data_IF_435936725894
#
_entry.id   IF_435936725894
#
_cell.length_a   1.000
_cell.length_b   1.000
_cell.length_c   1.000
_cell.angle_alpha   90.00
_cell.angle_beta   90.00
_cell.angle_gamma   90.00
#
_symmetry.space_group_name_H-M   'P 1'
#
loop_
_entity.id
_entity.type
_entity.pdbx_description
1 polymer ?
#
# COMPACT_ATOMS: atom_id res chain seq x y z
N UNK A 1 -7.90 -11.25 3.92
CA UNK A 1 -8.34 -9.61 4.28
C UNK A 1 -8.77 -10.34 5.88
N UNK A 2 -8.62 -9.03 6.85
CA UNK A 2 -9.01 -9.00 7.97
C UNK A 2 -10.18 -8.88 8.12
N UNK A 3 -11.19 -8.91 9.91
CA UNK A 3 -12.43 -8.21 10.15
C UNK A 3 -12.34 -6.64 10.12
N UNK A 4 -13.43 -6.08 9.86
CA UNK A 4 -13.72 -4.42 10.18
C UNK A 4 -12.75 -4.24 11.59
N UNK A 5 -13.44 -4.79 12.70
CA UNK A 5 -13.17 -4.87 13.82
C UNK A 5 -11.65 -4.46 13.79
N UNK A 6 -10.98 -5.95 13.59
CA UNK A 6 -9.78 -5.81 13.69
C UNK A 6 -8.45 -4.75 12.71
N UNK A 7 -8.83 -4.34 11.78
CA UNK A 7 -8.47 -2.88 11.48
C UNK A 7 -8.45 -2.09 12.16
N UNK A 8 -9.97 -1.84 13.01
CA UNK A 8 -9.91 -0.57 14.09
C UNK A 8 -9.04 -0.92 15.02
N UNK A 9 -8.45 -2.01 15.85
CA UNK A 9 -7.90 -2.57 16.25
C UNK A 9 -6.26 -1.78 15.87
N UNK A 10 -6.03 -2.83 14.67
CA UNK A 10 -4.88 -1.90 14.31
C UNK A 10 -4.72 -0.90 14.25
N UNK A 11 -5.19 0.31 13.77
CA UNK A 11 -5.41 1.38 14.06
C UNK A 11 -4.88 2.15 15.27
N UNK A 12 -6.23 1.35 16.62
CA UNK A 12 -5.73 1.66 17.79
C UNK A 12 -4.32 1.53 18.41
N UNK A 13 -3.49 0.26 17.74
CA UNK A 13 -2.57 -0.26 18.01
C UNK A 13 -1.11 0.71 17.82
N UNK A 14 -1.22 1.01 15.81
CA UNK A 14 -0.17 2.17 15.76
C UNK A 14 -0.12 3.95 16.37
N UNK A 15 -1.93 3.65 16.54
CA UNK A 15 -1.32 5.23 16.83
C UNK A 15 -0.92 5.49 18.33
N UNK A 16 -1.61 4.25 19.36
CA UNK A 16 -0.88 4.17 20.77
C UNK A 16 0.79 4.41 20.82
N UNK A 17 0.96 3.29 20.06
CA UNK A 17 2.53 2.68 19.84
C UNK A 17 3.35 3.98 20.06
N UNK A 18 2.75 4.55 18.82
CA UNK A 18 3.67 6.29 18.20
C UNK A 18 3.45 7.04 19.59
N UNK A 19 2.62 7.22 19.98
CA UNK A 19 2.24 8.35 21.47
C UNK A 19 3.17 7.67 22.32
N UNK A 20 3.01 6.44 22.65
CA UNK A 20 3.97 6.34 23.76
C UNK A 20 5.41 6.22 23.48
N UNK A 21 6.13 5.79 21.90
CA UNK A 21 7.40 6.10 21.80
C UNK A 21 7.83 7.92 22.18
N UNK A 22 6.75 8.33 21.69
CA UNK A 22 7.14 9.89 21.49
C UNK A 22 7.38 9.98 23.00
N UNK A 23 6.48 9.72 23.83
CA UNK A 23 6.70 9.60 25.48
C UNK A 23 8.00 9.26 26.19
N UNK A 24 8.68 8.49 25.65
CA UNK A 24 10.21 7.59 25.21
C UNK A 24 9.40 6.34 26.15
N UNK A 25 9.12 5.87 25.88
CA UNK A 25 8.20 4.36 26.83
C UNK A 25 8.88 3.60 25.55
N UNK A 26 9.41 2.26 26.36
CA UNK A 26 10.30 1.77 25.13
C UNK A 26 9.06 0.31 24.80
N UNK A 27 8.83 0.15 23.75
CA UNK A 27 8.18 -0.10 22.92
C UNK A 27 8.05 -1.90 23.03
N UNK A 28 8.30 -2.63 24.27
CA UNK A 28 7.72 -3.62 24.90
C UNK A 28 7.26 -3.50 25.55
N UNK A 29 7.21 -2.46 26.47
CA UNK A 29 6.43 -2.18 27.88
C UNK A 29 5.05 -1.19 27.20
N UNK A 30 5.26 -0.35 26.02
CA UNK A 30 4.27 -0.05 25.63
C UNK A 30 3.17 -0.92 25.05
N UNK A 31 3.80 -1.90 24.07
CA UNK A 31 3.12 -3.33 23.95
C UNK A 31 1.91 -3.58 24.82
N UNK A 32 2.71 -4.17 25.94
CA UNK A 32 2.08 -4.92 26.98
C UNK A 32 1.26 -4.13 27.46
N UNK A 33 1.41 -3.01 27.91
CA UNK A 33 0.24 -2.41 28.09
C UNK A 33 -1.15 -1.77 27.11
N UNK A 34 -0.53 -2.22 26.18
CA UNK A 34 -1.68 -2.15 25.17
C UNK A 34 -2.62 -3.84 25.10
N UNK A 35 -1.84 -4.72 25.05
CA UNK A 35 -2.34 -6.11 25.15
C UNK A 35 -3.89 -6.14 26.54
N UNK A 36 -3.78 -4.93 27.50
CA UNK A 36 -4.75 -4.86 27.94
C UNK A 36 -6.05 -4.32 27.96
N UNK A 37 -5.97 -3.26 27.15
CA UNK A 37 -6.55 -1.79 26.59
C UNK A 37 -7.21 -2.40 25.27
N UNK A 38 -6.94 -3.43 24.78
CA UNK A 38 -7.41 -3.67 23.13
C UNK A 38 -8.83 -4.71 23.47
N UNK A 39 -9.40 -4.49 22.26
CA UNK A 39 -10.88 -5.38 22.33
C UNK A 39 -10.38 -6.87 22.40
N UNK A 40 -10.70 -7.90 23.31
CA UNK A 40 -10.46 -9.08 23.89
C UNK A 40 -10.97 -10.41 22.69
N UNK A 41 -12.29 -9.61 22.15
CA UNK A 41 -12.92 -10.60 21.28
C UNK A 41 -11.97 -10.54 19.97
N UNK A 42 -10.84 -9.61 19.72
CA UNK A 42 -10.30 -9.28 18.27
C UNK A 42 -9.45 -10.22 18.56
N UNK A 43 -8.33 -10.88 17.30
CA UNK A 43 -6.89 -11.99 17.43
C UNK A 43 -5.79 -10.48 17.86
N UNK A 44 -5.93 -9.67 17.96
CA UNK A 44 -4.71 -8.33 18.36
C UNK A 44 -3.98 -8.65 19.71
N UNK A 45 -4.71 -9.23 21.30
CA UNK A 45 -3.92 -9.27 22.33
C UNK A 45 -3.08 -10.62 21.87
N UNK A 46 -3.54 -11.62 21.07
CA UNK A 46 -2.55 -13.03 20.79
C UNK A 46 -1.42 -12.39 19.75
N UNK A 47 -1.85 -11.53 18.97
CA UNK A 47 -0.28 -11.05 18.24
C UNK A 47 0.13 -9.60 19.19
N UNK A 48 0.38 -8.93 20.21
CA UNK A 48 1.15 -8.72 20.41
C UNK A 48 1.77 -9.18 21.43
N UNK A 49 1.03 -10.96 21.70
CA UNK A 49 2.06 -11.64 22.69
C UNK A 49 2.94 -12.04 22.49
N UNK A 50 2.97 -12.20 20.77
CA UNK A 50 3.83 -12.35 19.84
C UNK A 50 5.07 -11.44 19.62
N UNK A 51 4.46 -10.44 19.25
CA UNK A 51 5.16 -9.52 19.25
C UNK A 51 5.98 -8.98 20.10
N UNK A 52 6.16 -9.13 21.23
CA UNK A 52 6.52 -8.81 22.88
C UNK A 52 7.53 -10.34 22.81
N UNK A 53 6.98 -11.23 22.73
CA UNK A 53 8.35 -12.65 22.97
C UNK A 53 9.05 -12.54 21.98
N UNK A 54 9.00 -12.15 20.59
CA UNK A 54 9.66 -12.51 19.44
C UNK A 54 10.53 -10.79 19.78
N UNK A 55 10.14 -9.58 20.42
CA UNK A 55 10.81 -8.52 19.99
C UNK A 55 11.78 -8.77 21.27
N UNK A 56 11.35 -9.53 22.48
CA UNK A 56 12.48 -9.71 23.29
C UNK A 56 13.74 -10.96 23.41
N UNK A 57 13.48 -11.48 22.26
CA UNK A 57 14.83 -12.42 21.65
C UNK A 57 15.11 -11.52 21.01
N UNK A 58 15.27 -10.97 19.54
CA UNK A 58 15.44 -10.39 18.29
C UNK A 58 15.37 -9.21 18.30
N UNK A 59 14.99 -8.22 19.09
CA UNK A 59 15.35 -6.19 19.10
C UNK A 59 14.68 -5.48 17.96
N UNK A 60 13.68 -6.33 17.08
CA UNK A 60 13.33 -6.03 15.77
C UNK A 60 11.66 -6.26 15.97
N UNK A 61 10.96 -5.70 15.60
CA UNK A 61 9.12 -5.56 15.56
C UNK A 61 9.07 -6.36 14.04
N UNK A 62 9.79 -6.17 12.80
CA UNK A 62 9.55 -6.32 11.41
C UNK A 62 9.42 -8.08 11.68
N UNK A 63 10.98 -8.69 12.27
CA UNK A 63 11.03 -10.09 12.00
C UNK A 63 9.46 -10.46 13.12
N UNK A 64 8.79 -10.28 13.89
CA UNK A 64 7.83 -10.98 14.73
C UNK A 64 6.24 -10.63 13.31
N UNK A 65 6.45 -9.07 13.17
CA UNK A 65 4.97 -9.10 11.87
C UNK A 65 5.40 -9.90 10.92
N UNK A 66 6.38 -10.57 10.25
CA UNK A 66 6.86 -10.99 8.77
C UNK A 66 5.76 -12.92 9.43
N UNK A 67 6.15 -12.93 10.80
CA UNK A 67 5.68 -14.37 11.15
C UNK A 67 4.10 -14.37 11.29
N UNK A 68 3.63 -13.67 11.80
CA UNK A 68 2.03 -12.73 11.97
C UNK A 68 1.37 -12.47 10.61
N UNK A 69 2.20 -12.48 8.98
CA UNK A 69 1.14 -12.18 7.90
C UNK A 69 -0.03 -12.49 7.40
N UNK A 70 -0.75 -13.29 8.39
CA UNK A 70 -1.93 -13.85 8.44
C UNK A 70 -2.80 -12.24 8.93
N UNK A 71 -1.75 -11.86 10.31
CA UNK A 71 -2.53 -10.42 10.61
C UNK A 71 -2.13 -9.17 10.00
N UNK A 72 -0.80 -9.23 10.18
CA UNK A 72 0.05 -7.73 9.40
C UNK A 72 0.36 -8.45 7.91
N UNK A 73 -0.55 -6.74 6.96
CA UNK A 73 0.15 -7.45 5.81
C UNK A 73 1.83 -7.29 5.03
N UNK A 74 1.94 -7.68 4.00
CA UNK A 74 3.73 -7.41 4.01
C UNK A 74 4.06 -6.18 3.87
N UNK A 75 3.24 -4.79 3.19
CA UNK A 75 3.30 -3.97 3.30
C UNK A 75 3.64 -3.18 4.64
N UNK A 76 2.47 -3.44 5.55
CA UNK A 76 2.99 -2.72 6.76
C UNK A 76 3.84 -3.42 7.72
N UNK A 77 4.51 -4.73 7.69
CA UNK A 77 5.61 -4.89 7.49
C UNK A 77 7.07 -4.77 7.01
N UNK A 78 6.69 -4.32 6.05
CA UNK A 78 7.90 -3.31 4.95
C UNK A 78 8.30 -2.03 5.98
N UNK A 79 7.04 -1.10 6.25
CA UNK A 79 7.23 -0.30 6.66
C UNK A 79 7.83 -0.17 7.52
N UNK A 80 7.56 -1.44 8.83
CA UNK A 80 8.08 -1.12 10.28
C UNK A 80 9.77 -1.57 9.92
N UNK A 81 9.80 -2.40 9.00
CA UNK A 81 11.59 -2.84 8.82
C UNK A 81 12.19 -1.78 8.37
N UNK A 82 11.72 -0.92 7.32
CA UNK A 82 12.75 0.45 7.11
C UNK A 82 12.55 1.27 7.89
N UNK A 83 11.73 1.68 9.10
CA UNK A 83 12.03 2.55 9.83
C UNK A 83 12.83 2.19 11.19
N UNK A 84 12.88 0.61 11.00
CA UNK A 84 13.85 0.01 12.39
C UNK A 84 15.43 0.08 11.80
N UNK A 85 15.50 0.53 10.36
CA UNK A 85 16.82 1.05 9.81
C UNK A 85 17.43 1.93 10.33
N UNK A 86 18.58 2.07 10.97
CA UNK A 86 18.84 3.36 11.46
C UNK A 86 20.08 4.15 10.60
N UNK A 87 19.91 3.64 9.44
CA UNK A 87 20.87 4.27 8.10
C UNK A 87 19.66 5.48 7.79
N UNK A 88 18.38 5.22 7.95
CA UNK A 88 17.32 5.87 7.30
C UNK A 88 17.09 7.33 7.90
N UNK A 89 16.42 8.35 6.90
CA UNK A 89 15.63 9.40 7.43
C UNK A 89 13.87 8.99 7.92
N UNK A 90 13.92 7.47 7.65
CA UNK A 90 12.46 7.20 7.82
C UNK A 90 12.43 6.98 9.19
N UNK A 91 11.43 7.38 10.25
CA UNK A 91 11.35 7.24 11.52
C UNK A 91 10.36 6.26 11.54
N UNK A 92 10.29 5.58 12.98
CA UNK A 92 8.72 4.55 13.58
C UNK A 92 8.10 5.59 13.69
N UNK A 93 8.13 6.76 13.96
CA UNK A 93 6.59 7.54 14.13
C UNK A 93 5.82 7.92 12.94
N UNK A 94 6.71 8.00 11.85
CA UNK A 94 6.19 8.22 10.72
C UNK A 94 5.84 7.36 10.10
N UNK A 95 6.57 6.03 10.45
CA UNK A 95 6.38 4.47 10.05
C UNK A 95 4.40 4.31 10.92
N UNK A 96 4.46 4.39 12.38
CA UNK A 96 3.03 4.27 12.58
C UNK A 96 1.83 5.00 12.53
N UNK A 97 2.34 6.71 11.70
CA UNK A 97 1.46 7.47 11.23
C UNK A 97 0.44 6.69 10.12
N UNK A 98 1.55 6.38 9.13
CA UNK A 98 1.19 5.20 7.80
C UNK A 98 0.70 4.51 8.32
N UNK A 99 0.49 3.62 9.44
CA UNK A 99 -0.04 2.10 9.64
C UNK A 99 -0.99 2.79 9.84
N UNK A 100 -1.24 3.24 11.06
CA UNK A 100 -3.10 3.54 11.35
C UNK A 100 -3.58 4.32 10.26
N UNK A 101 -3.45 5.25 9.54
CA UNK A 101 -3.71 5.96 8.55
C UNK A 101 -4.60 4.41 7.75
N UNK A 102 -3.41 3.65 7.47
CA UNK A 102 -3.60 2.61 6.10
C UNK A 102 -4.86 1.31 6.94
N UNK A 103 -4.61 1.54 8.25
CA UNK A 103 -5.65 1.00 8.85
C UNK A 103 -7.07 1.38 9.02
N UNK A 104 -6.91 2.69 9.44
CA UNK A 104 -8.29 3.20 9.50
C UNK A 104 -8.61 3.15 7.86
N UNK A 105 -8.04 3.05 7.06
CA UNK A 105 -8.72 3.68 5.40
C UNK A 105 -9.57 2.07 5.34
N UNK A 106 -8.56 1.07 5.51
CA UNK A 106 -9.30 -0.21 5.41
C UNK A 106 -10.75 -0.94 6.41
N UNK A 107 -10.63 -0.41 7.20
CA UNK A 107 -11.49 -0.32 8.42
C UNK A 107 -12.80 0.24 7.64
N UNK A 108 -12.83 1.25 6.65
CA UNK A 108 -13.62 2.33 6.31
C UNK A 108 -14.19 1.50 4.69
N UNK A 109 -13.53 1.01 4.55
CA UNK A 109 -14.09 -0.11 2.70
C UNK A 109 -12.67 0.46 1.97
N UNK A 110 -12.01 0.30 1.80
CA UNK A 110 -10.70 0.64 1.09
C UNK A 110 -11.07 -0.22 -0.30
N UNK A 111 -10.20 0.82 -1.33
CA UNK A 111 -10.87 0.21 -2.25
C UNK A 111 -9.31 0.12 -3.25
N UNK A 112 -9.16 -1.02 -4.09
CA UNK A 112 -8.03 -1.47 -4.40
C UNK A 112 -7.07 -0.15 -5.26
N UNK A 113 -7.70 1.07 -6.06
CA UNK A 113 -7.34 1.40 -6.45
C UNK A 113 -6.76 2.57 -4.77
N UNK A 114 -7.10 3.12 -4.22
CA UNK A 114 -7.36 4.11 -2.86
C UNK A 114 -6.25 3.27 -2.27
N UNK A 115 -5.93 1.94 -2.11
CA UNK A 115 -4.93 1.68 -1.17
C UNK A 115 -3.78 1.53 -2.05
N UNK A 116 -3.88 1.24 -3.11
CA UNK A 116 -2.48 1.53 -3.96
C UNK A 116 -1.85 2.65 -3.90
N UNK A 117 -2.59 3.97 -3.94
CA UNK A 117 -2.38 5.35 -4.28
C UNK A 117 -1.46 5.55 -3.04
N UNK A 118 -2.67 5.37 -1.81
CA UNK A 118 -1.82 5.38 -0.59
C UNK A 118 -0.42 5.40 -0.03
N UNK A 119 -0.28 4.05 -0.36
CA UNK A 119 1.07 3.17 -0.21
C UNK A 119 2.44 3.54 -0.95
N UNK A 120 1.84 3.63 -2.51
CA UNK A 120 2.84 4.04 -3.68
C UNK A 120 2.74 5.72 -2.74
N UNK A 121 2.10 6.50 -2.93
CA UNK A 121 2.36 7.98 -2.02
C UNK A 121 3.41 7.98 -0.30
N UNK A 122 2.93 6.89 0.46
CA UNK A 122 3.84 6.51 1.45
C UNK A 122 5.28 6.44 0.95
N UNK A 123 5.77 5.36 0.05
CA UNK A 123 6.90 5.29 -0.20
C UNK A 123 7.56 6.71 -1.20
N UNK A 124 7.04 7.17 -2.25
CA UNK A 124 7.49 8.05 -2.81
C UNK A 124 7.97 9.40 -1.67
N UNK A 125 6.85 10.11 -0.73
CA UNK A 125 7.04 10.95 0.24
C UNK A 125 8.04 10.67 1.21
N UNK A 126 8.54 9.55 1.56
CA UNK A 126 9.46 8.95 2.59
C UNK A 126 10.83 8.29 1.66
N UNK A 127 10.67 8.60 0.51
CA UNK A 127 11.94 7.85 -0.56
C UNK A 127 12.43 6.53 0.15
N UNK A 128 11.17 5.64 0.26
CA UNK A 128 11.88 4.21 0.34
C UNK A 128 11.76 3.86 -0.58
N UNK A 129 12.15 2.57 -0.47
CA UNK A 129 12.54 1.60 -1.90
C UNK A 129 11.58 1.20 -2.60
N UNK A 130 11.35 1.53 -3.88
CA UNK A 130 10.17 1.32 -4.63
C UNK A 130 9.83 -0.08 -5.44
N UNK A 131 10.91 -0.96 -5.21
CA UNK A 131 11.02 -2.23 -5.90
C UNK A 131 10.22 -3.41 -4.53
N UNK A 132 10.87 -3.10 -3.28
CA UNK A 132 10.38 -4.06 -2.13
C UNK A 132 8.96 -3.45 -1.86
N UNK A 133 8.67 -2.07 -1.91
CA UNK A 133 7.53 -1.66 -1.55
C UNK A 133 6.49 -2.17 -1.68
N UNK A 134 6.47 -1.47 -3.23
CA UNK A 134 5.73 -2.05 -4.12
C UNK A 134 5.45 -4.25 -4.29
N UNK A 135 6.23 -4.37 -4.47
CA UNK A 135 6.31 -6.04 -4.07
C UNK A 135 5.60 -6.42 -3.02
N UNK A 136 5.90 -6.02 -1.63
CA UNK A 136 4.82 -6.03 -0.86
C UNK A 136 4.26 -5.40 -0.39
N UNK A 137 3.12 -4.07 -1.63
CA UNK A 137 2.14 -3.69 -2.11
C UNK A 137 1.34 -5.00 -2.42
N UNK A 138 1.56 -5.17 -3.32
CA UNK A 138 1.09 -6.52 -4.77
C UNK A 138 1.01 -7.67 -3.78
N UNK A 139 1.88 -7.95 -2.77
CA UNK A 139 1.37 -9.26 -1.72
C UNK A 139 -0.07 -9.14 -1.19
N UNK A 140 -0.95 -7.81 -1.28
CA UNK A 140 -2.11 -7.89 -0.40
C UNK A 140 -3.45 -8.65 -1.21
N UNK A 141 -4.19 -9.29 -0.72
CA UNK A 141 -5.24 -9.72 -1.18
C UNK A 141 -6.70 -9.33 -1.81
N UNK A 142 -6.19 -6.94 -1.11
CA UNK A 142 -7.32 -6.81 -1.98
C UNK A 142 -6.80 -6.74 -3.31
N UNK A 143 -5.53 -7.19 -4.05
CA UNK A 143 -5.46 -6.95 -5.28
C UNK A 143 -5.29 -8.09 -6.26
N UNK A 144 -6.44 -8.11 -6.99
CA UNK A 144 -6.41 -9.05 -7.78
C UNK A 144 -5.51 -9.51 -8.66
N UNK A 145 -5.35 -10.61 -9.89
CA UNK A 145 -4.17 -11.06 -10.66
C UNK A 145 -3.57 -9.86 -11.34
N UNK A 146 -4.53 -9.03 -12.08
CA UNK A 146 -4.59 -7.81 -13.12
C UNK A 146 -3.64 -6.93 -12.77
N UNK A 147 -4.00 -6.58 -11.39
CA UNK A 147 -3.41 -5.88 -9.99
C UNK A 147 -1.99 -6.11 -9.61
N UNK A 148 -2.19 -7.39 -9.34
CA UNK A 148 -0.51 -7.81 -9.36
C UNK A 148 0.43 -7.56 -10.07
N UNK A 149 -0.21 -8.03 -11.16
CA UNK A 149 1.01 -8.17 -12.63
C UNK A 149 1.38 -6.58 -12.59
N UNK A 150 0.20 -5.80 -12.77
CA UNK A 150 0.78 -4.26 -12.93
C UNK A 150 1.97 -4.05 -12.01
N UNK A 151 1.20 -3.99 -11.04
CA UNK A 151 2.30 -3.49 -9.85
C UNK A 151 3.68 -4.02 -9.87
N UNK A 152 3.63 -5.50 -10.00
CA UNK A 152 5.70 -5.85 -10.35
C UNK A 152 5.80 -4.80 -11.82
N UNK A 153 5.30 -5.11 -12.74
CA UNK A 153 5.65 -4.46 -13.61
C UNK A 153 6.01 -2.65 -13.44
N UNK A 154 5.13 -1.82 -12.87
CA UNK A 154 5.23 -0.79 -12.77
C UNK A 154 6.63 -0.63 -11.70
N UNK A 155 6.52 -1.41 -10.43
CA UNK A 155 7.78 -1.37 -9.72
C UNK A 155 9.44 -1.68 -10.37
N UNK A 156 9.32 -2.21 -11.57
CA UNK A 156 10.65 -1.83 -12.20
C UNK A 156 10.73 -0.71 -13.26
N UNK A 157 9.78 0.03 -13.00
CA UNK A 157 9.45 0.88 -14.53
C UNK A 157 9.63 2.73 -13.25
N UNK A 158 9.20 2.16 -12.38
CA UNK A 158 9.08 3.68 -11.35
C UNK A 158 10.07 4.54 -11.60
N UNK A 159 10.33 5.56 -12.04
CA UNK A 159 11.02 6.51 -11.87
C UNK A 159 11.87 6.77 -13.76
N UNK A 160 11.75 5.80 -14.39
CA UNK A 160 11.59 5.72 -15.70
C UNK A 160 10.55 6.40 -16.48
N UNK A 161 9.46 5.93 -16.10
CA UNK A 161 8.42 6.64 -16.66
C UNK A 161 7.41 7.51 -15.64
N UNK A 162 6.83 8.46 -16.25
CA UNK A 162 5.72 8.98 -15.17
C UNK A 162 4.78 8.02 -14.80
N UNK A 163 4.32 7.85 -13.45
CA UNK A 163 3.00 7.69 -13.16
C UNK A 163 2.16 7.80 -13.59
N UNK A 164 1.79 9.16 -14.10
CA UNK A 164 0.69 9.43 -14.49
C UNK A 164 -0.19 8.55 -16.48
N UNK A 165 1.38 8.56 -17.00
CA UNK A 165 1.60 7.73 -18.23
C UNK A 165 0.98 6.62 -18.22
N UNK A 166 1.38 5.42 -17.04
CA UNK A 166 1.56 4.03 -16.64
C UNK A 166 0.34 4.22 -16.27
N UNK A 167 -0.62 4.96 -15.38
CA UNK A 167 -2.01 5.37 -15.44
C UNK A 167 -3.06 5.53 -16.61
N UNK A 168 -2.76 6.27 -17.68
CA UNK A 168 -3.28 6.43 -18.82
C UNK A 168 -3.27 5.40 -19.72
N UNK A 169 -2.33 4.84 -19.73
CA UNK A 169 -2.21 3.51 -20.84
C UNK A 169 -3.26 2.25 -20.18
N UNK A 170 -3.43 2.31 -19.25
CA UNK A 170 -4.66 1.69 -18.99
C UNK A 170 -6.00 2.33 -18.22
N UNK A 171 -6.27 3.23 -18.41
CA UNK A 171 -7.40 3.82 -18.23
C UNK A 171 -8.18 3.87 -19.46
N UNK A 172 -9.73 4.24 -19.00
CA UNK A 172 -10.93 4.26 -19.93
C UNK A 172 -10.77 5.07 -21.07
N UNK A 173 -10.01 6.11 -20.58
CA UNK A 173 -9.96 7.57 -21.41
C UNK A 173 -9.15 7.21 -22.47
N UNK A 174 -8.14 6.46 -22.24
CA UNK A 174 -7.26 5.86 -23.34
C UNK A 174 -7.48 4.99 -24.48
N UNK A 175 -8.81 4.08 -23.80
CA UNK A 175 -9.94 4.03 -24.98
C UNK A 175 -10.67 4.67 -25.54
N UNK A 176 -11.41 5.49 -25.03
CA UNK A 176 -12.32 6.07 -25.60
C UNK A 176 -11.72 6.92 -26.55
N UNK A 177 -9.89 8.15 -26.70
CA UNK A 177 -9.38 8.53 -27.52
C UNK A 177 -9.37 7.87 -28.81
N UNK A 178 -8.37 6.64 -28.62
CA UNK A 178 -8.54 5.80 -29.15
C UNK A 178 -9.51 5.62 -30.30
N UNK A 179 -10.74 5.53 -29.90
CA UNK A 179 -12.40 4.89 -30.82
C UNK A 179 -12.39 6.55 -31.42
N UNK A 180 -12.48 7.55 -30.78
CA UNK A 180 -12.76 9.03 -31.16
C UNK A 180 -11.66 9.05 -32.54
N UNK A 181 -9.90 8.24 -32.67
CA UNK A 181 -9.35 8.60 -33.69
C UNK A 181 -9.62 7.89 -34.64
N UNK A 182 -10.20 6.59 -34.38
CA UNK A 182 -10.31 5.65 -35.50
C UNK A 182 -11.90 6.27 -36.07
N UNK A 183 -12.54 6.54 -35.21
CA UNK A 183 -13.54 7.21 -36.01
C UNK A 183 -13.36 8.57 -37.19
N UNK A 184 -12.83 9.51 -36.69
CA UNK A 184 -12.11 10.74 -37.29
C UNK A 184 -11.12 10.23 -38.54
N UNK A 185 -10.51 9.02 -38.89
CA UNK A 185 -9.67 8.62 -40.01
C UNK A 185 -10.51 7.96 -41.00
N UNK A 186 -11.68 7.40 -40.25
CA UNK A 186 -12.84 6.68 -41.34
C UNK A 186 -13.37 7.48 -42.02
N UNK A 187 -13.84 8.52 -41.18
CA UNK A 187 -14.60 10.18 -41.83
C UNK A 187 -13.57 10.40 -42.85
N UNK A 188 -12.29 10.87 -42.68
CA UNK A 188 -11.37 11.79 -43.35
C UNK A 188 -11.19 10.56 -44.28
N UNK A 189 -11.42 9.43 -44.61
CA UNK A 189 -10.78 8.41 -45.76
C UNK A 189 -12.15 8.29 -46.60
N UNK A 190 -13.39 8.02 -45.68
CA UNK A 190 -14.64 8.18 -46.67
C UNK A 190 -14.98 9.75 -47.76
N UNK A 191 -14.42 10.70 -46.74
CA UNK A 191 -14.48 12.13 -47.50
C UNK A 191 -13.35 12.25 -48.67
N UNK A 192 -12.28 11.52 -48.72
CA UNK A 192 -11.35 11.70 -50.04
C UNK A 192 -11.64 10.49 -50.97
N UNK A 193 -12.38 9.34 -50.39
CA UNK A 193 -13.12 8.47 -51.32
C UNK A 193 -13.99 9.25 -52.27
N UNK A 194 -14.89 10.19 -51.59
CA UNK A 194 -16.19 10.71 -52.30
C UNK A 194 -15.49 12.36 -53.01
N UNK A 195 -14.26 12.29 -52.83
CA UNK A 195 -13.50 13.44 -53.71
C UNK A 195 -12.73 13.35 -54.71
N UNK A 196 -12.62 12.10 -55.20
CA UNK A 196 -12.08 11.85 -56.23
C UNK A 196 -13.14 11.41 -57.17
N UNK A 197 -13.05 12.26 -58.68
CA UNK A 197 -13.96 12.29 -59.66
C UNK A 197 -13.37 11.17 -60.19
N UNK A 198 -14.14 10.31 -60.72
CA UNK A 198 -13.67 8.90 -61.88
C UNK A 198 -13.57 9.60 -62.86
N UNK A 199 -12.13 9.90 -63.17
CA UNK A 199 -11.63 10.37 -64.55
C UNK A 199 -11.52 9.46 -65.21
N UNK A 200 -12.11 9.38 -66.13
CA UNK A 200 -12.24 8.09 -67.33
C UNK A 200 -11.23 8.20 -68.23
#
# INVERSE_FOLDING_TARGET
MLDREEYIEQGYLFRTLGERMLDGVATQEALVGLSHEVLATTKLPLAIDYLVSDLRLVGTMATAMRRLAHYFSAFQTFVVAEAEDEEGRFDLRTAMTILQREAAYRAEGATPQGLFFYRFECLSRNRLDYMHGLTATAADDIFDADWKDWIAMLSRQVGLVDLADLIYVRSAERVRRLRRRLDETDTDTANRSAEQPVTL
#
